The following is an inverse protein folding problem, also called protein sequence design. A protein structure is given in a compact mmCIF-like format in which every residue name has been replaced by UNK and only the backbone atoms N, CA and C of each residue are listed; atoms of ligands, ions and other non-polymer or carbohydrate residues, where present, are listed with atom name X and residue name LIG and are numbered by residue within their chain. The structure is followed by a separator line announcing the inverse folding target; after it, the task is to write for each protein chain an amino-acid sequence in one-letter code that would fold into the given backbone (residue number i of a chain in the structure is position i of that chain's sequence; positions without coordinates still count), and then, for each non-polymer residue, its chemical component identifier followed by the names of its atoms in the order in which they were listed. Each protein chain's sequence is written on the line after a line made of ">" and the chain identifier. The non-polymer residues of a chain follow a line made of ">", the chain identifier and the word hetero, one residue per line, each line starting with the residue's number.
data_IF_077494926862
#
_entry.id   IF_077494926862
#
_cell.length_a   1.000
_cell.length_b   1.000
_cell.length_c   1.000
_cell.angle_alpha   90.00
_cell.angle_beta   90.00
_cell.angle_gamma   90.00
#
_symmetry.space_group_name_H-M   'P 1'
#
loop_
_entity.id
_entity.type
_entity.pdbx_description
1 polymer ?
#
# COMPACT_ATOMS: atom_id res chain seq x y z
N UNK A 1 2.14 -17.41 30.00
CA UNK A 1 2.16 -15.91 30.15
C UNK A 1 3.79 -15.33 28.58
N UNK A 2 4.80 -15.56 28.87
CA UNK A 2 6.23 -14.50 28.28
C UNK A 2 5.80 -15.28 26.62
N UNK A 3 5.44 -16.56 26.44
CA UNK A 3 5.54 -16.91 25.57
C UNK A 3 4.28 -16.03 24.40
N UNK A 4 2.99 -16.07 24.68
CA UNK A 4 2.28 -15.29 24.13
C UNK A 4 2.88 -14.09 23.34
N UNK A 5 3.03 -13.33 24.64
CA UNK A 5 3.34 -11.50 24.27
C UNK A 5 4.36 -11.65 23.36
N UNK A 6 5.54 -12.31 23.51
CA UNK A 6 6.64 -12.67 22.28
C UNK A 6 5.92 -12.76 21.19
N UNK A 7 5.17 -13.84 20.85
CA UNK A 7 4.51 -14.29 19.80
C UNK A 7 3.24 -13.21 19.29
N UNK A 8 2.58 -12.38 19.98
CA UNK A 8 1.80 -10.82 19.52
C UNK A 8 2.62 -10.20 19.38
N UNK A 9 4.13 -9.94 19.68
CA UNK A 9 5.01 -8.41 19.47
C UNK A 9 5.18 -9.08 17.93
N UNK A 10 5.65 -10.35 17.72
CA UNK A 10 6.50 -10.87 16.35
C UNK A 10 5.11 -10.33 15.25
N UNK A 11 4.42 -11.47 15.54
CA UNK A 11 2.74 -11.19 14.73
C UNK A 11 2.89 -9.77 14.11
N UNK A 12 2.49 -8.78 15.58
CA UNK A 12 2.40 -7.34 14.96
C UNK A 12 3.06 -6.55 14.16
N UNK A 13 4.48 -7.14 14.89
CA UNK A 13 5.84 -6.27 14.18
C UNK A 13 5.82 -6.66 12.14
N UNK A 14 5.58 -7.94 12.18
CA UNK A 14 5.62 -8.77 10.84
C UNK A 14 4.33 -8.16 9.92
N UNK A 15 3.04 -7.75 10.70
CA UNK A 15 1.98 -7.20 9.87
C UNK A 15 2.07 -5.65 9.44
N UNK A 16 2.88 -4.57 10.66
CA UNK A 16 3.68 -3.30 10.10
C UNK A 16 4.68 -3.21 9.06
N UNK A 17 5.76 -3.93 9.17
CA UNK A 17 6.43 -4.20 8.00
C UNK A 17 6.43 -4.58 6.88
N UNK A 18 5.15 -5.53 6.49
CA UNK A 18 4.56 -5.64 5.10
C UNK A 18 3.63 -4.83 4.94
N UNK A 19 2.83 -3.86 5.74
CA UNK A 19 2.08 -2.68 5.91
C UNK A 19 3.03 -1.71 5.24
N UNK A 20 4.54 -1.20 5.45
CA UNK A 20 5.22 -0.31 5.09
C UNK A 20 6.16 -0.61 4.31
N UNK A 21 6.03 -2.02 4.07
CA UNK A 21 6.39 -1.89 2.50
C UNK A 21 5.73 -1.89 1.36
N UNK A 22 4.65 -2.86 1.47
CA UNK A 22 3.57 -2.12 0.46
C UNK A 22 3.57 -0.73 0.00
N UNK A 23 3.41 0.38 0.92
CA UNK A 23 3.62 2.01 0.74
C UNK A 23 4.85 1.49 -0.11
N UNK A 24 6.02 1.88 0.44
CA UNK A 24 7.10 1.71 -0.18
C UNK A 24 7.12 1.29 -1.79
N UNK A 25 6.41 0.21 -2.02
CA UNK A 25 6.00 -0.13 -3.55
C UNK A 25 5.04 0.43 -4.11
N UNK A 26 4.46 0.99 -3.43
CA UNK A 26 3.22 2.02 -3.96
C UNK A 26 3.67 3.67 -4.44
N UNK A 27 4.56 3.89 -3.45
CA UNK A 27 5.80 5.32 -3.93
C UNK A 27 6.09 5.14 -5.18
N UNK A 28 7.13 4.11 -5.19
CA UNK A 28 8.05 3.70 -6.02
C UNK A 28 7.17 3.55 -7.52
N UNK A 29 6.29 3.00 -7.52
CA UNK A 29 5.33 3.07 -8.71
C UNK A 29 4.86 4.32 -9.03
N UNK A 30 4.34 5.22 -8.48
CA UNK A 30 4.06 6.63 -8.17
C UNK A 30 4.68 7.20 -9.36
N UNK A 31 6.31 6.92 -8.76
CA UNK A 31 7.27 8.08 -9.04
C UNK A 31 7.74 7.84 -10.44
N UNK A 32 7.69 6.53 -10.72
CA UNK A 32 7.88 5.69 -11.98
C UNK A 32 7.19 5.54 -12.85
N UNK A 33 5.63 5.99 -13.11
CA UNK A 33 4.33 6.05 -13.63
C UNK A 33 4.59 7.41 -14.84
N UNK A 34 3.96 7.63 -16.09
CA UNK A 34 4.62 8.25 -17.35
C UNK A 34 3.30 9.00 -16.94
N UNK A 35 3.30 10.36 -17.36
CA UNK A 35 2.18 11.11 -17.51
C UNK A 35 1.03 10.62 -18.27
N UNK A 36 0.90 9.83 -19.37
CA UNK A 36 0.00 9.24 -20.14
C UNK A 36 -0.78 8.06 -19.48
N UNK A 37 -0.13 7.53 -18.44
CA UNK A 37 -1.07 6.40 -17.52
C UNK A 37 -1.61 7.24 -16.37
N UNK A 38 -1.48 8.11 -15.74
CA UNK A 38 -2.40 9.24 -14.92
C UNK A 38 -3.28 9.46 -15.20
N UNK A 39 -3.64 9.58 -16.47
CA UNK A 39 -5.69 9.96 -16.39
C UNK A 39 -5.92 8.67 -17.74
N UNK A 40 -5.05 7.87 -18.26
CA UNK A 40 -5.44 6.68 -19.12
C UNK A 40 -6.62 5.51 -18.45
N UNK A 41 -7.43 5.40 -19.27
CA UNK A 41 -8.32 4.85 -18.27
C UNK A 41 -8.33 3.14 -19.35
N UNK A 42 -8.06 2.57 -18.02
CA UNK A 42 -8.30 0.79 -18.43
C UNK A 42 -9.27 0.82 -17.38
N UNK A 43 -10.45 -0.23 -18.32
CA UNK A 43 -11.54 -0.80 -17.38
C UNK A 43 -12.10 0.66 -16.41
N UNK A 44 -12.38 1.36 -16.95
CA UNK A 44 -13.05 2.38 -15.90
C UNK A 44 -12.35 3.19 -14.91
N UNK A 45 -11.11 2.63 -14.88
CA UNK A 45 -10.40 2.80 -14.02
C UNK A 45 -8.83 3.66 -14.28
N UNK A 46 -8.82 5.12 -13.70
CA UNK A 46 -7.05 5.40 -14.21
C UNK A 46 -6.18 5.35 -12.85
N UNK A 47 -4.86 5.06 -13.09
CA UNK A 47 -4.08 5.45 -12.19
C UNK A 47 -4.07 6.17 -10.93
N UNK A 48 -4.75 7.25 -11.39
CA UNK A 48 -4.77 8.23 -10.28
C UNK A 48 -5.74 8.17 -9.64
N UNK A 49 -7.40 7.68 -9.95
CA UNK A 49 -8.31 7.12 -9.35
C UNK A 49 -8.05 6.01 -8.49
N UNK A 50 -7.47 5.09 -8.91
CA UNK A 50 -6.63 3.68 -8.12
C UNK A 50 -5.99 4.44 -7.04
N UNK A 51 -4.98 5.14 -7.00
CA UNK A 51 -4.13 5.45 -6.18
C UNK A 51 -5.27 6.83 -4.83
N UNK A 52 -5.95 7.34 -5.51
CA UNK A 52 -7.09 8.01 -4.49
C UNK A 52 -7.75 6.83 -3.78
N UNK A 53 -8.28 6.13 -4.28
CA UNK A 53 -8.84 5.17 -3.92
C UNK A 53 -8.25 4.19 -2.65
N UNK A 54 -7.10 3.56 -2.60
CA UNK A 54 -6.68 3.46 -2.50
C UNK A 54 -5.78 3.72 -1.13
N UNK A 55 -5.83 5.11 -1.05
CA UNK A 55 -5.63 6.39 0.07
C UNK A 55 -6.82 6.60 1.04
N UNK A 56 -7.29 6.83 0.09
CA UNK A 56 -9.10 6.47 1.02
C UNK A 56 -9.58 5.74 2.17
N UNK A 57 -9.39 4.72 1.76
CA UNK A 57 -9.62 3.27 2.12
C UNK A 57 -8.67 2.88 3.28
N UNK A 58 -7.58 4.05 3.64
CA UNK A 58 -6.48 3.73 4.46
C UNK A 58 -7.18 4.43 5.07
N UNK A 59 -7.90 5.24 5.55
CA UNK A 59 -8.02 6.51 6.85
C UNK A 59 -9.26 5.35 7.39
#
# INVERSE_FOLDING_TARGET
>A
MESEEKKIIWITSGILSQFSSTWKMLRSAIEIAPDEYWYGKTHDWSFSLTLYHIIETQR
#
